data_IF_450689189995
#
_entry.id   IF_450689189995
#
_cell.length_a   1.000
_cell.length_b   1.000
_cell.length_c   1.000
_cell.angle_alpha   90.00
_cell.angle_beta   90.00
_cell.angle_gamma   90.00
#
_symmetry.space_group_name_H-M   'P 1'
#
loop_
_entity.id
_entity.type
_entity.pdbx_description
1 polymer ?
#
# COMPACT_ATOMS: atom_id res chain seq x y z
N UNK A 1 -7.39 -13.95 -40.11
CA UNK A 1 -7.78 -12.57 -39.29
C UNK A 1 -7.96 -12.62 -37.36
N UNK A 2 -8.45 -13.73 -37.56
CA UNK A 2 -8.43 -13.54 -35.99
C UNK A 2 -7.20 -14.27 -34.90
N UNK A 3 -6.53 -15.08 -35.99
CA UNK A 3 -4.99 -15.26 -35.24
C UNK A 3 -3.94 -14.05 -34.74
N UNK A 4 -3.74 -13.04 -36.10
CA UNK A 4 -3.07 -12.17 -35.96
C UNK A 4 -3.55 -10.89 -34.63
N UNK A 5 -4.89 -10.81 -34.19
CA UNK A 5 -5.37 -10.06 -33.72
C UNK A 5 -5.12 -11.08 -31.73
N UNK A 6 -5.22 -12.17 -32.08
CA UNK A 6 -5.07 -13.03 -30.75
C UNK A 6 -3.62 -12.45 -30.45
N UNK A 7 -2.58 -12.70 -31.41
CA UNK A 7 -0.98 -12.77 -31.35
C UNK A 7 -0.80 -11.39 -30.63
N UNK A 8 -1.71 -10.27 -31.46
CA UNK A 8 -1.26 -8.85 -30.71
C UNK A 8 -1.50 -8.45 -29.35
N UNK A 9 -2.71 -8.82 -29.04
CA UNK A 9 -3.27 -8.91 -27.75
C UNK A 9 -2.45 -9.31 -26.50
N UNK A 10 -1.48 -10.61 -27.18
CA UNK A 10 -1.06 -11.41 -25.88
C UNK A 10 0.65 -10.52 -26.05
N UNK A 11 0.99 -9.91 -27.45
CA UNK A 11 2.20 -9.54 -27.01
C UNK A 11 1.95 -8.10 -26.32
N UNK A 12 0.85 -7.47 -26.45
CA UNK A 12 0.23 -6.10 -25.55
C UNK A 12 0.65 -6.92 -23.97
N UNK A 13 0.28 -7.73 -23.75
CA UNK A 13 0.27 -8.54 -22.06
C UNK A 13 1.40 -8.77 -21.92
N UNK A 14 2.21 -9.26 -22.85
CA UNK A 14 3.55 -9.69 -22.35
C UNK A 14 4.73 -8.28 -22.47
N UNK A 15 4.06 -6.95 -23.20
CA UNK A 15 4.86 -5.74 -22.90
C UNK A 15 4.25 -5.32 -21.48
N UNK A 16 3.15 -5.56 -20.67
CA UNK A 16 2.84 -4.72 -19.64
C UNK A 16 3.58 -5.76 -18.40
N UNK A 17 3.52 -7.48 -18.71
CA UNK A 17 4.53 -8.23 -17.55
C UNK A 17 6.28 -7.82 -17.79
N UNK A 18 6.68 -7.15 -18.70
CA UNK A 18 7.56 -7.00 -18.66
C UNK A 18 7.81 -5.91 -18.12
N UNK A 19 6.99 -4.49 -18.35
CA UNK A 19 7.46 -3.74 -17.47
C UNK A 19 7.13 -3.70 -15.86
N UNK A 20 6.34 -4.17 -15.51
CA UNK A 20 5.72 -5.23 -14.32
C UNK A 20 7.15 -5.50 -13.54
N UNK A 21 7.65 -6.92 -14.76
CA UNK A 21 9.31 -7.35 -14.24
C UNK A 21 10.08 -6.29 -14.10
N UNK A 22 10.44 -5.84 -14.78
CA UNK A 22 11.02 -4.30 -14.56
C UNK A 22 11.16 -3.72 -13.39
N UNK A 23 9.89 -2.96 -13.09
CA UNK A 23 9.33 -2.61 -11.81
C UNK A 23 9.87 -3.34 -10.36
N UNK A 24 9.44 -4.51 -10.24
CA UNK A 24 9.54 -5.25 -8.99
C UNK A 24 11.59 -5.52 -9.50
N UNK A 25 12.16 -5.86 -10.32
CA UNK A 25 13.73 -5.87 -10.83
C UNK A 25 14.02 -4.49 -9.45
N UNK A 26 13.23 -3.17 -9.84
CA UNK A 26 14.21 -2.17 -9.38
C UNK A 26 14.04 -1.90 -8.02
N UNK A 27 13.03 -2.17 -7.45
CA UNK A 27 12.42 -2.31 -6.22
C UNK A 27 13.59 -3.27 -5.14
N UNK A 28 13.65 -4.48 -4.89
CA UNK A 28 13.98 -4.75 -4.72
C UNK A 28 15.91 -4.76 -4.52
N UNK A 29 16.36 -4.22 -5.66
CA UNK A 29 17.49 -4.13 -6.03
C UNK A 29 17.89 -2.91 -5.10
N UNK A 30 17.44 -1.83 -5.11
CA UNK A 30 17.84 -0.97 -4.37
C UNK A 30 17.63 -1.05 -2.61
N UNK A 31 16.63 -1.72 -2.50
CA UNK A 31 16.53 -2.29 -1.04
C UNK A 31 17.69 -3.26 -0.30
N UNK A 32 18.50 -4.31 -1.58
CA UNK A 32 19.56 -4.82 -1.44
C UNK A 32 21.02 -4.39 -1.43
N UNK A 33 20.73 -3.19 -1.82
CA UNK A 33 22.47 -2.18 -1.82
C UNK A 33 22.15 -1.27 -1.14
N UNK A 34 21.29 -0.79 0.08
CA UNK A 34 21.75 0.01 1.01
C UNK A 34 21.85 -0.60 2.33
N UNK A 35 23.09 -0.43 2.87
CA UNK A 35 23.48 -1.52 4.31
C UNK A 35 22.58 -0.55 5.04
N UNK A 36 21.81 -1.56 6.69
CA UNK A 36 21.42 -0.76 7.43
C UNK A 36 21.96 -0.38 8.31
N UNK A 37 21.64 0.50 8.59
CA UNK A 37 21.73 1.63 10.03
C UNK A 37 21.66 1.90 11.09
N UNK A 38 22.32 2.03 11.77
CA UNK A 38 21.05 2.27 13.14
C UNK A 38 20.86 3.70 13.87
N UNK A 39 19.69 3.76 14.59
CA UNK A 39 18.95 4.94 14.86
C UNK A 39 20.29 6.31 14.96
N UNK A 40 21.40 5.78 15.92
CA UNK A 40 22.22 6.26 16.34
C UNK A 40 22.99 6.81 15.30
N UNK A 41 23.68 6.03 14.28
CA UNK A 41 24.21 6.52 13.01
C UNK A 41 23.76 7.55 12.45
N UNK A 42 22.24 7.42 12.18
CA UNK A 42 21.38 8.34 11.27
C UNK A 42 21.75 9.60 12.06
N UNK A 43 21.37 9.39 13.64
CA UNK A 43 21.46 11.42 14.03
C UNK A 43 22.44 11.66 14.07
N UNK A 44 23.33 10.84 14.14
CA UNK A 44 25.37 11.20 14.11
C UNK A 44 25.43 12.46 12.72
N UNK A 45 25.01 11.48 11.63
CA UNK A 45 24.98 11.74 10.10
C UNK A 45 24.51 13.24 9.80
N UNK A 46 22.91 13.12 10.67
CA UNK A 46 22.30 14.09 10.91
C UNK A 46 23.05 15.39 11.01
N UNK A 47 23.80 15.33 12.60
CA UNK A 47 24.33 16.22 13.57
C UNK A 47 25.45 16.89 12.40
N UNK A 48 26.46 15.63 11.97
CA UNK A 48 27.48 16.16 11.32
C UNK A 48 27.21 16.99 10.00
N UNK A 49 25.93 16.78 9.06
CA UNK A 49 25.42 17.54 8.24
C UNK A 49 25.17 19.31 8.52
N UNK A 50 24.41 19.23 9.67
CA UNK A 50 24.02 20.37 10.22
C UNK A 50 25.45 21.29 10.58
N UNK A 51 26.37 20.25 11.56
CA UNK A 51 27.27 21.65 11.45
C UNK A 51 28.48 22.14 10.49
N UNK A 52 28.62 21.56 9.83
CA UNK A 52 28.67 21.48 8.36
C UNK A 52 28.01 22.77 7.26
N UNK A 53 26.77 22.88 7.93
CA UNK A 53 26.13 24.15 7.63
C UNK A 53 24.90 23.56 6.51
N UNK A 54 25.19 22.26 6.31
CA UNK A 54 24.15 21.78 4.77
C UNK A 54 22.60 20.92 5.61
N UNK A 55 21.98 20.60 4.88
CA UNK A 55 20.68 20.12 4.82
C UNK A 55 21.10 18.60 4.92
N UNK A 56 20.85 17.87 5.50
CA UNK A 56 20.58 16.19 5.79
C UNK A 56 19.47 16.05 5.23
N UNK A 57 19.87 14.96 3.77
CA UNK A 57 18.79 14.63 2.96
C UNK A 57 19.45 13.14 2.81
N UNK A 58 19.47 11.87 2.96
CA UNK A 58 19.93 10.75 3.14
C UNK A 58 19.27 9.68 3.06
N UNK A 59 19.36 8.61 1.96
CA UNK A 59 18.30 7.68 1.83
C UNK A 59 19.28 6.41 2.65
N UNK A 60 18.14 6.01 4.02
CA UNK A 60 18.50 5.45 4.90
C UNK A 60 17.91 3.86 5.18
N UNK A 61 18.33 2.86 5.98
CA UNK A 61 17.53 1.59 5.96
C UNK A 61 17.62 1.67 7.51
N UNK A 62 16.69 1.42 8.06
CA UNK A 62 16.48 1.37 9.78
C UNK A 62 15.39 0.43 10.04
N UNK A 63 15.95 -0.33 11.20
CA UNK A 63 15.35 -1.85 11.73
C UNK A 63 15.43 -0.96 13.30
N UNK A 64 13.92 -1.30 14.04
CA UNK A 64 13.54 -1.26 14.75
C UNK A 64 12.21 -1.24 15.47
N UNK A 65 12.34 -0.93 16.68
CA UNK A 65 10.95 -1.30 17.85
C UNK A 65 9.72 0.10 17.52
N UNK A 66 8.61 0.34 17.26
CA UNK A 66 7.59 0.93 17.57
C UNK A 66 7.90 1.72 19.00
N UNK A 67 8.08 2.80 18.86
CA UNK A 67 7.78 3.56 20.15
C UNK A 67 7.13 4.77 19.66
N UNK A 68 6.10 5.18 21.47
CA UNK A 68 5.69 6.60 20.95
C UNK A 68 6.04 7.39 20.49
N UNK A 69 5.42 8.54 19.88
CA UNK A 69 5.74 9.74 19.52
C UNK A 69 6.07 10.89 20.68
N UNK A 70 6.34 11.64 20.22
CA UNK A 70 6.08 12.94 21.08
C UNK A 70 5.03 13.91 21.70
N UNK A 71 3.58 13.20 20.67
CA UNK A 71 2.54 13.24 21.07
C UNK A 71 1.82 12.45 22.08
N UNK A 72 2.91 10.91 22.59
CA UNK A 72 2.56 9.98 22.72
C UNK A 72 1.75 8.96 22.45
N UNK A 73 0.96 8.37 22.74
CA UNK A 73 0.25 6.58 21.87
C UNK A 73 -0.93 7.79 21.34
N UNK A 74 -1.59 7.57 20.28
CA UNK A 74 -2.83 7.95 19.39
C UNK A 74 -3.66 6.91 20.32
N UNK A 75 -5.30 6.89 19.75
CA UNK A 75 -5.98 6.28 19.91
C UNK A 75 -7.10 5.74 18.09
N UNK A 76 -6.66 4.74 18.41
CA UNK A 76 -7.21 4.69 16.96
C UNK A 76 -9.04 5.15 16.67
N UNK A 77 -9.70 5.15 15.59
CA UNK A 77 -10.69 5.47 15.56
C UNK A 77 -12.16 5.10 15.76
N UNK A 78 -11.64 3.63 15.47
CA UNK A 78 -13.17 2.59 15.40
C UNK A 78 -12.90 1.94 16.07
N UNK A 79 -11.28 1.27 16.48
CA UNK A 79 -11.21 -0.24 17.34
C UNK A 79 -11.39 0.49 18.56
N UNK A 80 -10.64 1.94 19.03
CA UNK A 80 -10.54 2.58 20.30
C UNK A 80 -8.88 2.17 20.95
N UNK A 81 -8.33 1.62 20.29
CA UNK A 81 -7.01 1.25 20.76
C UNK A 81 -5.92 1.74 20.77
N UNK A 82 -5.02 1.91 21.58
CA UNK A 82 -3.59 2.53 21.80
C UNK A 82 -2.80 1.82 20.71
N UNK A 83 -2.11 3.23 19.51
CA UNK A 83 -1.37 2.73 18.25
C UNK A 83 -0.99 4.16 18.55
N UNK A 84 0.83 3.70 17.53
CA UNK A 84 1.51 4.97 17.12
C UNK A 84 1.19 5.11 15.31
N UNK A 85 0.17 4.91 14.87
CA UNK A 85 -0.70 4.85 13.79
C UNK A 85 -1.53 3.95 13.92
N UNK A 86 -2.79 4.73 12.66
CA UNK A 86 -3.73 4.47 12.02
C UNK A 86 -4.15 4.69 10.94
N UNK A 87 -4.85 3.81 9.99
CA UNK A 87 -5.47 4.06 8.72
C UNK A 87 -7.04 3.39 8.85
N UNK A 88 -8.30 3.80 8.37
CA UNK A 88 -9.21 3.30 8.01
C UNK A 88 -9.99 3.59 6.73
N UNK A 89 -10.66 2.92 6.15
CA UNK A 89 -11.48 2.97 4.76
C UNK A 89 -12.75 2.19 4.96
N UNK A 90 -13.53 3.50 4.14
CA UNK A 90 -15.06 3.23 4.19
C UNK A 90 -15.25 2.97 2.84
N UNK A 91 -15.84 1.95 2.94
CA UNK A 91 -16.45 1.50 1.58
C UNK A 91 -17.95 1.45 1.33
N UNK A 92 -18.67 1.20 0.36
CA UNK A 92 -19.97 0.77 0.06
C UNK A 92 -20.07 -0.17 -1.58
N UNK A 93 -20.72 -1.14 -0.44
CA UNK A 93 -21.23 -2.22 -1.69
C UNK A 93 -22.60 -1.76 -2.31
N UNK A 94 -22.78 -1.98 -3.55
CA UNK A 94 -24.28 -1.73 -4.14
C UNK A 94 -24.47 -2.47 -5.19
N UNK A 95 -25.80 -2.17 -5.52
CA UNK A 95 -25.93 -3.15 -7.16
C UNK A 95 -25.51 -1.72 -8.21
N UNK A 96 -24.68 -1.69 -9.09
CA UNK A 96 -25.26 -1.44 -10.35
C UNK A 96 -26.13 -1.94 -11.53
N UNK A 97 -27.11 -1.48 -12.26
CA UNK A 97 -27.43 -1.66 -13.61
C UNK A 97 -26.58 -1.49 -14.57
N UNK A 98 -26.95 -2.37 -15.25
CA UNK A 98 -26.19 -2.40 -16.54
C UNK A 98 -26.08 -0.99 -17.55
N UNK A 99 -25.78 -0.21 -18.40
CA UNK A 99 -25.47 0.56 -18.94
C UNK A 99 -26.43 0.58 -20.36
N UNK A 100 -26.64 -1.23 -20.87
CA UNK A 100 -27.27 -1.13 -21.74
C UNK A 100 -28.44 -1.65 -21.10
N UNK A 101 -29.89 -1.18 -21.39
CA UNK A 101 -31.06 -1.83 -21.40
C UNK A 101 -31.36 -2.99 -22.21
N UNK A 102 -30.60 -3.78 -22.11
CA UNK A 102 -30.91 -5.79 -22.26
C UNK A 102 -31.70 -6.10 -21.54
N UNK A 103 -32.94 -6.12 -22.00
CA UNK A 103 -33.40 -8.00 -20.89
C UNK A 103 -33.42 -8.71 -20.21
N UNK A 104 -31.96 -9.31 -20.48
CA UNK A 104 -31.05 -10.12 -19.50
C UNK A 104 -30.11 -9.50 -18.88
N UNK A 105 -29.67 -8.18 -19.01
CA UNK A 105 -28.83 -8.03 -18.36
C UNK A 105 -28.78 -7.89 -16.79
N UNK A 106 -27.64 -8.55 -16.11
CA UNK A 106 -28.27 -8.95 -14.21
C UNK A 106 -27.34 -7.48 -13.66
N UNK A 107 -27.90 -7.56 -12.71
CA UNK A 107 -27.14 -6.00 -12.23
C UNK A 107 -25.97 -6.65 -11.24
N UNK A 108 -24.90 -5.55 -11.15
CA UNK A 108 -23.53 -6.10 -10.75
C UNK A 108 -23.26 -5.60 -9.53
N UNK A 109 -22.66 -6.16 -8.48
CA UNK A 109 -22.14 -5.97 -7.22
C UNK A 109 -21.12 -5.35 -7.33
N UNK A 110 -20.97 -3.61 -6.72
CA UNK A 110 -19.95 -3.09 -7.46
C UNK A 110 -19.47 -2.35 -5.43
N UNK A 111 -18.49 -2.40 -5.45
CA UNK A 111 -17.66 -1.51 -4.01
C UNK A 111 -17.20 -0.03 -4.62
N UNK A 112 -17.46 0.85 -3.78
CA UNK A 112 -17.23 1.82 -4.39
C UNK A 112 -15.73 2.62 -3.10
N UNK A 113 -15.25 3.20 -3.22
CA UNK A 113 -14.16 3.74 -1.74
C UNK A 113 -14.89 4.97 -1.61
N UNK A 114 -15.86 5.33 -0.39
CA UNK A 114 -16.25 6.47 -0.34
C UNK A 114 -15.59 7.87 0.72
N UNK A 115 -14.45 7.30 1.64
CA UNK A 115 -13.65 7.32 2.44
C UNK A 115 -12.58 6.97 2.86
N UNK A 116 -11.32 7.50 3.28
CA UNK A 116 -9.83 7.61 3.35
C UNK A 116 -9.45 8.01 4.12
N UNK A 117 -9.16 7.63 5.40
CA UNK A 117 -8.09 8.62 6.49
C UNK A 117 -7.25 7.63 7.23
N UNK A 118 -5.73 8.82 7.60
CA UNK A 118 -4.97 8.13 8.06
C UNK A 118 -4.13 8.91 9.23
N UNK A 119 -3.67 8.42 10.47
CA UNK A 119 -2.39 9.63 11.11
C UNK A 119 -1.71 10.39 10.59
N UNK A 120 -1.37 11.60 10.75
CA UNK A 120 -0.28 12.46 10.38
C UNK A 120 1.27 12.23 11.68
N UNK A 121 0.49 11.80 12.53
CA UNK A 121 1.59 11.90 13.63
C UNK A 121 2.70 11.46 13.62
N UNK A 122 3.76 11.32 13.89
CA UNK A 122 5.12 10.94 13.67
C UNK A 122 4.85 10.24 15.18
N UNK A 123 5.77 9.10 14.74
CA UNK A 123 6.25 8.01 16.15
C UNK A 123 7.72 7.71 15.77
N UNK A 124 7.98 7.20 17.39
CA UNK A 124 9.45 6.74 16.76
C UNK A 124 9.61 5.22 16.60
N UNK A 125 11.14 5.04 16.12
CA UNK A 125 11.38 4.25 16.07
C UNK A 125 12.81 3.75 16.78
N UNK A 126 13.00 2.58 17.48
CA UNK A 126 13.97 2.79 18.95
C UNK A 126 14.50 1.67 18.60
N UNK A 127 16.02 1.93 18.42
CA UNK A 127 16.36 0.23 18.39
C UNK A 127 17.75 0.05 19.86
N UNK A 128 18.82 -0.61 19.81
CA UNK A 128 19.89 -0.50 21.22
C UNK A 128 20.42 0.49 21.07
N UNK A 129 20.34 1.34 19.85
CA UNK A 129 21.56 2.78 19.49
C UNK A 129 20.69 3.90 20.08
N UNK A 130 19.56 3.98 19.69
CA UNK A 130 18.79 5.31 20.10
C UNK A 130 17.44 4.92 19.57
N UNK A 131 16.88 6.18 19.20
CA UNK A 131 15.63 6.23 18.83
C UNK A 131 15.46 7.92 16.97
N UNK A 132 14.86 6.88 16.06
CA UNK A 132 14.46 7.94 15.12
C UNK A 132 13.25 8.48 14.71
N UNK A 133 12.75 9.76 14.62
CA UNK A 133 11.03 9.48 13.79
C UNK A 133 11.26 8.79 12.65
N UNK A 134 9.14 8.53 12.43
CA UNK A 134 9.23 8.16 11.79
C UNK A 134 7.59 8.80 11.14
N UNK A 135 7.89 9.28 9.80
CA UNK A 135 6.27 9.44 9.07
C UNK A 135 6.08 9.23 7.98
N UNK A 136 4.99 8.51 8.45
CA UNK A 136 4.54 7.27 6.71
C UNK A 136 3.50 8.16 6.25
N UNK A 137 3.28 9.54 6.47
CA UNK A 137 2.17 10.57 6.16
C UNK A 137 0.88 8.91 5.38
N UNK A 138 0.71 8.93 4.01
CA UNK A 138 -0.33 8.11 3.73
C UNK A 138 0.04 6.82 3.35
N UNK A 139 1.61 6.65 3.67
CA UNK A 139 1.75 5.29 3.39
C UNK A 139 1.35 4.55 4.70
N UNK A 140 0.57 3.05 3.89
CA UNK A 140 0.16 2.21 4.80
C UNK A 140 1.58 1.21 5.24
N UNK A 141 2.22 1.11 6.44
CA UNK A 141 3.08 0.03 6.42
C UNK A 141 2.67 -1.79 6.62
N UNK A 142 3.51 -2.40 5.28
CA UNK A 142 3.15 -3.82 4.62
C UNK A 142 3.12 -4.58 5.84
N UNK A 143 2.71 -5.62 5.79
CA UNK A 143 2.48 -7.04 6.90
C UNK A 143 1.03 -5.61 8.17
N UNK A 144 0.47 -4.70 8.15
CA UNK A 144 -0.11 -4.47 9.20
C UNK A 144 -1.54 -4.92 9.61
N UNK A 145 -1.97 -6.01 10.70
CA UNK A 145 -3.15 -6.68 11.03
C UNK A 145 -4.25 -5.61 10.62
N UNK A 146 -4.84 -6.06 10.34
CA UNK A 146 -6.66 -5.44 10.15
C UNK A 146 -6.90 -5.34 11.89
N UNK A 147 -7.01 -4.45 12.44
CA UNK A 147 -7.27 -3.82 13.54
C UNK A 147 -9.00 -4.18 14.10
N UNK A 148 -9.21 -3.65 13.05
CA UNK A 148 -11.32 -3.57 12.81
C UNK A 148 -11.75 -4.05 11.36
N UNK A 149 -12.24 -4.77 11.03
CA UNK A 149 -13.37 -4.85 10.22
C UNK A 149 -14.73 -4.85 10.50
N UNK A 150 -15.79 -4.14 9.79
CA UNK A 150 -17.31 -4.31 9.93
C UNK A 150 -17.72 -4.15 8.97
N UNK A 151 -19.14 -4.98 8.69
CA UNK A 151 -19.71 -4.55 7.67
C UNK A 151 -20.96 -4.15 8.43
N UNK A 152 -21.66 -3.02 8.01
CA UNK A 152 -22.88 -2.67 8.17
C UNK A 152 -23.68 -2.45 7.20
N UNK A 153 -25.03 -3.95 6.98
CA UNK A 153 -26.58 -3.75 5.95
C UNK A 153 -26.66 -2.27 6.80
N UNK A 154 -27.37 -2.14 5.13
CA UNK A 154 -28.33 -0.68 5.29
C UNK A 154 -29.61 -0.29 5.98
N UNK A 155 -30.26 -1.08 6.03
CA UNK A 155 -31.12 -1.63 7.58
C UNK A 155 -30.76 -1.34 8.66
N UNK A 156 -29.28 -1.59 8.79
CA UNK A 156 -29.24 -1.35 10.54
C UNK A 156 -28.47 0.16 10.96
N UNK A 157 -28.66 0.96 9.98
CA UNK A 157 -27.86 2.49 9.38
C UNK A 157 -28.86 3.00 10.43
N UNK A 158 -30.50 3.00 10.79
CA UNK A 158 -30.98 3.64 12.03
C UNK A 158 -31.87 2.69 13.10
N UNK A 159 -31.43 1.62 12.83
CA UNK A 159 -31.82 0.97 14.17
C UNK A 159 -30.81 0.46 15.67
N UNK A 160 -31.53 0.95 16.69
CA UNK A 160 -30.84 1.21 18.08
C UNK A 160 -29.68 0.25 18.50
N UNK A 161 -30.24 -1.13 17.88
CA UNK A 161 -29.57 -2.09 18.10
C UNK A 161 -28.00 -2.00 18.29
N UNK A 162 -27.66 -1.57 16.90
CA UNK A 162 -26.19 -1.57 17.18
C UNK A 162 -25.44 -0.23 16.62
N UNK A 163 -23.95 -0.05 17.36
CA UNK A 163 -23.50 0.97 17.65
C UNK A 163 -22.90 1.22 16.48
N UNK A 164 -23.55 2.10 15.03
CA UNK A 164 -23.00 2.28 13.90
C UNK A 164 -21.94 3.53 14.29
N UNK A 165 -20.31 3.29 13.79
CA UNK A 165 -19.46 4.09 13.89
C UNK A 165 -19.95 5.79 13.21
N UNK A 166 -19.86 6.77 13.82
CA UNK A 166 -20.08 8.16 12.89
C UNK A 166 -19.37 8.02 11.37
N UNK A 167 -18.18 7.66 11.34
CA UNK A 167 -17.63 7.51 9.76
C UNK A 167 -18.68 6.89 9.30
N UNK A 168 -19.03 5.83 9.30
CA UNK A 168 -20.15 5.20 9.04
C UNK A 168 -21.27 6.11 8.01
N UNK A 169 -21.95 6.86 9.22
CA UNK A 169 -22.99 7.52 9.34
C UNK A 169 -23.03 8.63 8.22
N UNK A 170 -21.74 9.05 8.47
CA UNK A 170 -21.37 10.34 7.84
C UNK A 170 -21.06 9.93 6.20
N UNK A 171 -20.65 8.84 5.92
CA UNK A 171 -20.60 8.41 4.75
C UNK A 171 -21.81 8.05 3.83
N UNK A 172 -22.68 7.50 4.81
CA UNK A 172 -24.43 7.19 4.17
C UNK A 172 -24.76 8.10 4.02
N UNK A 173 -24.65 9.41 4.98
CA UNK A 173 -25.80 10.31 4.44
C UNK A 173 -24.95 11.33 2.98
N UNK A 174 -23.87 11.32 2.83
CA UNK A 174 -23.60 11.58 1.59
C UNK A 174 -23.63 10.86 0.25
N UNK A 175 -24.18 9.95 0.39
CA UNK A 175 -24.67 8.88 -0.46
C UNK A 175 -26.45 8.69 -0.78
N UNK A 176 -26.70 9.83 -0.23
CA UNK A 176 -28.05 10.28 -0.35
C UNK A 176 -29.26 9.26 -1.35
N UNK A 177 -29.93 8.35 -0.34
CA UNK A 177 -30.50 7.98 -0.72
C UNK A 177 -30.58 6.97 -2.39
N UNK A 178 -29.84 6.32 -2.14
CA UNK A 178 -29.65 4.50 -3.12
C UNK A 178 -30.45 3.25 -2.86
N UNK A 179 -31.71 3.44 -2.84
CA UNK A 179 -31.88 2.09 -2.39
C UNK A 179 -31.05 0.90 -2.77
N UNK A 180 -29.91 0.98 -3.46
CA UNK A 180 -29.32 -0.04 -3.92
C UNK A 180 -28.39 -0.41 -3.37
N UNK A 181 -27.84 0.49 -2.24
CA UNK A 181 -27.07 0.37 -1.51
C UNK A 181 -27.16 -0.96 -0.64
N UNK A 182 -26.48 -1.90 -0.59
CA UNK A 182 -26.23 -3.32 0.20
C UNK A 182 -25.70 -3.28 1.88
N UNK A 183 -24.69 -2.67 1.88
CA UNK A 183 -23.90 -2.49 2.81
C UNK A 183 -22.68 -1.42 2.84
N UNK A 184 -22.15 -1.10 3.72
CA UNK A 184 -21.14 -0.40 4.29
C UNK A 184 -20.12 -1.17 4.68
N UNK A 185 -19.18 -0.84 4.30
CA UNK A 185 -17.57 -2.16 4.56
C UNK A 185 -16.90 -0.90 5.62
N UNK A 186 -16.60 -1.49 6.32
CA UNK A 186 -15.12 -0.55 7.17
C UNK A 186 -14.15 -1.08 7.83
N UNK A 187 -12.66 -0.67 7.27
CA UNK A 187 -11.69 -1.52 7.67
C UNK A 187 -10.45 -0.65 8.63
N UNK A 188 -10.51 -1.24 9.44
CA UNK A 188 -9.34 0.20 10.21
C UNK A 188 -7.92 -0.92 10.40
N UNK A 189 -6.86 -0.29 10.25
CA UNK A 189 -5.48 -1.07 10.32
C UNK A 189 -4.71 -0.09 11.25
N UNK A 190 -3.98 -0.51 12.47
CA UNK A 190 -3.09 0.03 13.26
C UNK A 190 -1.76 -0.42 13.66
N UNK A 191 -0.89 -0.07 13.92
CA UNK A 191 0.48 0.19 14.44
C UNK A 191 0.36 0.09 15.72
N UNK A 192 0.81 -0.88 16.24
CA UNK A 192 0.78 -1.01 18.14
C UNK A 192 2.63 -0.72 18.34
N UNK A 193 2.31 0.40 19.29
CA UNK A 193 3.86 0.52 19.77
C UNK A 193 4.20 -1.37 20.29
N UNK A 194 5.45 -1.48 20.50
CA UNK A 194 6.88 -2.94 20.62
C UNK A 194 6.58 -3.82 19.54
N UNK A 195 6.12 -2.84 18.48
CA UNK A 195 5.99 -4.29 16.78
C UNK A 195 7.04 -4.10 16.52
N UNK A 196 8.26 -5.21 15.77
CA UNK A 196 9.58 -4.44 14.75
C UNK A 196 9.01 -3.75 13.90
N UNK A 197 9.99 -3.44 13.40
CA UNK A 197 9.27 -2.06 12.28
C UNK A 197 10.69 -2.11 11.07
N UNK A 198 10.73 -2.30 9.94
CA UNK A 198 11.49 -1.85 8.93
C UNK A 198 11.24 -1.05 8.41
N UNK A 199 12.33 0.16 8.32
CA UNK A 199 11.75 1.58 7.64
C UNK A 199 13.03 1.85 6.47
N UNK A 200 12.74 1.90 5.00
CA UNK A 200 13.23 2.79 3.99
C UNK A 200 12.80 4.32 3.64
N UNK A 201 13.35 5.26 3.79
CA UNK A 201 12.83 6.09 3.45
C UNK A 201 14.45 7.11 3.53
N UNK A 202 13.84 8.41 3.09
CA UNK A 202 14.42 9.35 3.10
C UNK A 202 14.70 10.16 4.88
N UNK A 203 16.09 10.33 5.35
CA UNK A 203 16.19 10.75 6.54
C UNK A 203 17.07 12.60 6.21
N UNK A 204 15.57 13.51 7.06
CA UNK A 204 15.68 14.60 6.87
C UNK A 204 15.66 15.54 8.15
N UNK A 205 17.02 16.39 8.41
CA UNK A 205 16.69 17.10 9.42
C UNK A 205 15.09 18.33 9.25
N UNK A 206 14.61 18.02 10.39
CA UNK A 206 13.03 19.09 10.54
C UNK A 206 13.11 19.83 11.62
N UNK A 207 13.65 21.11 11.71
CA UNK A 207 13.72 21.57 12.97
C UNK A 207 14.36 21.00 14.28
N UNK A 208 15.61 20.75 13.89
CA UNK A 208 16.38 20.08 14.81
C UNK A 208 16.19 18.84 14.91
N UNK A 209 15.46 18.21 14.60
CA UNK A 209 14.93 16.42 14.77
C UNK A 209 15.11 15.82 13.40
N UNK A 210 15.53 14.33 13.59
CA UNK A 210 16.02 13.39 12.29
C UNK A 210 14.42 13.06 12.45
N UNK A 211 14.41 13.03 11.34
CA UNK A 211 12.62 12.19 10.51
C UNK A 211 12.79 11.64 9.20
N UNK A 212 12.66 10.11 9.29
CA UNK A 212 12.39 9.43 8.20
C UNK A 212 10.79 9.98 7.54
N UNK A 213 11.26 9.97 6.13
CA UNK A 213 9.78 9.86 5.65
C UNK A 213 10.66 9.41 4.38
N UNK A 214 8.80 9.87 3.12
CA UNK A 214 8.63 9.59 1.68
C UNK A 214 10.16 10.59 1.53
N UNK A 215 11.05 9.92 0.28
CA UNK A 215 12.19 10.48 -0.55
C UNK A 215 11.58 11.85 -0.88
N UNK A 216 12.40 13.01 -0.80
CA UNK A 216 12.08 14.19 -1.47
C UNK A 216 12.63 14.24 -2.67
N UNK A 217 13.93 14.01 -2.84
CA UNK A 217 14.51 14.25 -3.80
C UNK A 217 14.61 12.86 -5.37
N UNK A 218 14.09 11.87 -4.60
CA UNK A 218 13.82 10.77 -5.64
C UNK A 218 12.66 10.53 -5.90
N UNK A 219 11.79 10.40 -7.01
CA UNK A 219 10.43 9.48 -6.85
C UNK A 219 10.68 7.88 -6.26
N UNK A 220 11.23 7.66 -5.54
CA UNK A 220 11.38 6.52 -4.79
C UNK A 220 10.05 6.31 -3.81
N UNK A 221 9.64 5.41 -3.39
CA UNK A 221 8.79 5.14 -2.50
C UNK A 221 9.33 5.01 -0.89
N UNK A 222 8.52 5.35 0.44
CA UNK A 222 8.78 5.06 1.79
C UNK A 222 8.63 3.47 1.65
N UNK A 223 9.34 2.75 1.83
CA UNK A 223 8.60 1.09 2.45
C UNK A 223 9.09 0.80 3.62
N UNK A 224 8.16 0.65 4.20
CA UNK A 224 7.22 0.48 5.58
C UNK A 224 6.90 -0.87 5.73
N UNK A 225 7.39 -1.97 6.79
CA UNK A 225 7.08 -3.15 7.15
C UNK A 225 7.27 -3.81 8.30
N UNK A 226 5.95 -4.39 8.63
CA UNK A 226 6.13 -5.20 10.01
C UNK A 226 7.02 -6.76 10.09
N UNK A 227 7.09 -7.10 8.86
CA UNK A 227 7.77 -8.60 7.81
C UNK A 227 9.11 -7.85 7.80
N UNK A 228 10.41 -8.52 8.74
CA UNK A 228 11.89 -8.14 7.94
C UNK A 228 12.00 -7.91 6.84
N UNK A 229 13.37 -6.90 6.52
CA UNK A 229 13.61 -7.13 4.95
C UNK A 229 13.79 -8.19 4.58
N UNK A 230 14.56 -9.19 4.86
CA UNK A 230 14.86 -10.37 4.30
C UNK A 230 13.71 -11.01 3.76
N UNK A 231 12.99 -11.16 4.20
CA UNK A 231 11.42 -11.60 3.75
C UNK A 231 10.70 -10.48 2.78
N UNK A 232 10.73 -9.56 2.98
CA UNK A 232 10.27 -8.71 1.81
C UNK A 232 10.96 -8.75 0.69
N UNK A 233 12.16 -9.10 1.10
CA UNK A 233 12.89 -9.11 -0.65
C UNK A 233 12.76 -10.80 -1.02
N UNK A 234 12.87 -11.34 -0.32
CA UNK A 234 12.06 -12.80 -1.13
C UNK A 234 10.82 -12.87 -1.79
N UNK A 235 9.71 -11.76 -0.98
CA UNK A 235 8.55 -11.82 -1.92
C UNK A 235 8.39 -10.89 -2.66
N UNK A 236 9.29 -9.79 -3.06
CA UNK A 236 9.48 -9.36 -3.92
C UNK A 236 10.08 -10.04 -5.51
N UNK A 237 11.16 -10.80 -5.09
CA UNK A 237 11.63 -11.97 -5.42
C UNK A 237 10.99 -13.14 -6.39
N UNK A 238 9.94 -13.57 -5.41
CA UNK A 238 8.70 -14.62 -5.78
C UNK A 238 7.95 -13.50 -6.98
N UNK A 239 7.32 -12.44 -6.81
CA UNK A 239 6.67 -11.67 -7.84
C UNK A 239 7.83 -11.38 -9.13
N UNK A 240 9.00 -11.04 -8.42
CA UNK A 240 9.66 -10.81 -10.33
C UNK A 240 9.75 -12.45 -10.96
N UNK A 241 9.62 -13.54 -10.23
CA UNK A 241 9.92 -15.15 -10.55
C UNK A 241 8.54 -14.87 -11.46
N UNK A 242 7.42 -14.52 -10.74
CA UNK A 242 5.71 -15.15 -10.99
C UNK A 242 5.67 -13.97 -12.96
N UNK A 243 5.77 -12.44 -12.49
CA UNK A 243 6.00 -11.64 -13.91
C UNK A 243 6.67 -12.33 -15.01
N UNK A 244 7.92 -12.55 -14.58
CA UNK A 244 9.16 -13.17 -15.73
C UNK A 244 8.56 -14.67 -16.22
N UNK A 245 8.02 -15.39 -15.60
CA UNK A 245 7.02 -16.81 -15.57
C UNK A 245 5.79 -16.80 -16.84
N UNK A 246 4.86 -15.60 -16.66
CA UNK A 246 4.08 -15.17 -17.08
C UNK A 246 4.49 -14.20 -18.32
N UNK A 247 5.18 -13.41 -18.45
CA UNK A 247 6.12 -12.63 -19.55
C UNK A 247 6.13 -14.10 -20.82
N UNK A 248 7.07 -14.72 -20.23
CA UNK A 248 8.04 -16.07 -21.10
C UNK A 248 6.47 -16.65 -21.77
N UNK A 249 5.15 -16.97 -21.01
CA UNK A 249 4.07 -17.88 -21.45
C UNK A 249 3.53 -16.64 -22.42
N UNK A 250 3.30 -15.60 -22.06
CA UNK A 250 2.49 -15.01 -22.89
C UNK A 250 3.48 -15.07 -24.30
N UNK A 251 4.85 -14.47 -24.50
CA UNK A 251 5.29 -14.61 -25.99
C UNK A 251 5.56 -16.01 -26.30
N UNK A 252 5.09 -17.01 -25.63
CA UNK A 252 5.41 -18.44 -26.49
C UNK A 252 3.95 -18.73 -27.08
N UNK A 253 3.08 -17.88 -26.53
CA UNK A 253 1.58 -18.00 -26.72
C UNK A 253 1.47 -17.39 -27.94
N UNK A 254 1.74 -16.18 -27.87
CA UNK A 254 1.46 -15.28 -29.42
C UNK A 254 2.61 -15.88 -30.60
N UNK A 255 3.83 -16.76 -30.32
CA UNK A 255 4.21 -16.99 -31.45
C UNK A 255 3.58 -18.26 -32.11
N UNK A 256 3.59 -19.23 -31.03
CA UNK A 256 2.36 -20.45 -31.54
C UNK A 256 1.01 -19.94 -32.20
N UNK A 257 0.29 -18.57 -31.96
CA UNK A 257 -0.59 -18.41 -32.45
C UNK A 257 -0.18 -17.74 -33.95
N UNK A 258 1.39 -17.15 -34.56
CA UNK A 258 1.42 -16.39 -35.49
C UNK A 258 2.25 -17.96 -35.99
N UNK A 259 2.77 -18.71 -35.65
CA UNK A 259 3.06 -20.05 -36.58
C UNK A 259 1.49 -20.98 -37.05
N UNK A 260 0.73 -21.15 -36.38
CA UNK A 260 -0.87 -21.49 -37.00
C UNK A 260 -1.22 -20.77 -37.53
N UNK A 261 -1.30 -19.52 -37.52
CA UNK A 261 -1.83 -18.39 -38.87
C UNK A 261 -1.01 -18.67 -39.98
N UNK A 262 0.55 -18.94 -40.24
CA UNK A 262 1.08 -18.57 -41.27
C UNK A 262 0.94 -20.51 -41.59
N UNK A 263 0.73 -21.54 -40.90
CA UNK A 263 0.34 -22.56 -41.43
C UNK A 263 -1.00 -22.61 -42.34
N UNK A 264 -2.17 -22.33 -41.73
CA UNK A 264 -3.45 -21.64 -42.39
C UNK A 264 -2.73 -21.15 -43.55
N UNK A 265 -2.37 -20.28 -43.86
CA UNK A 265 -1.77 -19.77 -45.38
C UNK A 265 -1.27 -20.49 -46.01
N UNK A 266 -0.07 -21.24 -45.74
CA UNK A 266 0.51 -22.43 -46.57
C UNK A 266 -0.41 -23.22 -47.42
N UNK A 267 -1.80 -24.00 -46.13
CA UNK A 267 -2.32 -25.31 -46.71
C UNK A 267 -3.84 -24.84 -46.71
#
# INVERSE_FOLDING_TARGET
>A
MWWIVTAVVFLLFAGVAYVAELVFRSDWRQMARLSEMSCADVAALAATAREAGGSFGETVQVNGVTAEGPGGLMTAPLSRRKCVWWEYQVSRVYWREPAEKDDKAQPTRVTEHLGHRHSTDRFLLTDESGSVAVSLGANRPEGTVGSHFADYARSELGSSSRAVPEQVLNAAAKTRDDSRTISYEIREHILTPGVPLFVQGEASDRAGQVVIGRPRRTNAKLIVSVIGRDQLILDKKADQRLARAVRLGLTVIAGLSLFFYLLTLVF
#
